data_IF_926246211005
#
_entry.id   IF_926246211005
#
_cell.length_a   1.000
_cell.length_b   1.000
_cell.length_c   1.000
_cell.angle_alpha   90.00
_cell.angle_beta   90.00
_cell.angle_gamma   90.00
#
_symmetry.space_group_name_H-M   'P 1'
#
loop_
_entity.id
_entity.type
_entity.pdbx_description
1 polymer ?
#
# COMPACT_ATOMS: atom_id res chain seq x y z
N UNK A 1 -19.20 -6.36 10.73
CA UNK A 1 -18.51 -6.67 9.05
C UNK A 1 -18.43 -8.04 8.93
N UNK A 2 -18.43 -8.92 7.71
CA UNK A 2 -18.45 -10.32 7.74
C UNK A 2 -17.18 -10.78 8.11
N UNK A 3 -17.09 -11.83 8.48
CA UNK A 3 -15.50 -11.70 8.72
C UNK A 3 -15.33 -13.42 7.80
N UNK A 4 -14.21 -13.38 7.06
CA UNK A 4 -13.74 -14.16 6.29
C UNK A 4 -12.38 -14.55 6.37
N UNK A 5 -12.56 -16.04 5.61
CA UNK A 5 -11.66 -17.01 5.83
C UNK A 5 -10.09 -16.48 5.48
N UNK A 6 -9.06 -16.60 6.46
CA UNK A 6 -8.04 -16.04 5.93
C UNK A 6 -7.00 -17.00 5.64
N UNK A 7 -6.78 -17.32 3.83
CA UNK A 7 -6.42 -18.87 3.32
C UNK A 7 -6.97 -19.88 4.00
N UNK A 8 -6.71 -21.40 4.33
CA UNK A 8 -6.34 -22.52 4.89
C UNK A 8 -6.53 -22.48 6.26
N UNK A 9 -6.29 -21.64 6.71
CA UNK A 9 -6.52 -21.12 8.49
C UNK A 9 -7.80 -21.05 8.90
N UNK A 10 -7.69 -21.66 10.07
CA UNK A 10 -8.83 -21.24 11.18
C UNK A 10 -9.67 -20.15 11.59
N UNK A 11 -8.11 -19.08 10.81
CA UNK A 11 -8.83 -17.42 11.58
C UNK A 11 -9.65 -17.18 10.80
N UNK A 12 -10.79 -16.51 11.17
CA UNK A 12 -11.47 -15.10 10.58
C UNK A 12 -11.19 -14.30 10.36
N UNK A 13 -11.07 -13.19 9.63
CA UNK A 13 -10.52 -11.79 9.80
C UNK A 13 -11.48 -10.93 9.36
N UNK A 14 -11.35 -9.98 10.04
CA UNK A 14 -12.11 -8.80 9.28
C UNK A 14 -11.62 -8.44 7.83
N UNK A 15 -12.76 -7.84 6.73
CA UNK A 15 -12.11 -7.51 5.32
C UNK A 15 -12.05 -6.49 5.17
N UNK A 16 -12.14 -5.35 6.74
CA UNK A 16 -10.67 -3.99 6.78
C UNK A 16 -9.76 -5.01 7.48
N UNK A 17 -8.61 -4.49 7.44
CA UNK A 17 -7.25 -4.50 8.26
C UNK A 17 -6.71 -2.65 8.25
N UNK A 18 -5.92 -2.88 9.53
CA UNK A 18 -5.48 -1.91 9.39
C UNK A 18 -4.00 -1.26 9.07
N UNK A 19 -4.07 -0.45 8.22
CA UNK A 19 -2.50 -1.07 7.58
C UNK A 19 -1.78 0.62 8.23
N UNK A 20 -0.53 0.54 8.83
CA UNK A 20 -0.27 1.79 9.56
C UNK A 20 1.20 2.32 8.52
N UNK A 21 1.19 1.80 7.14
CA UNK A 21 1.90 2.95 6.49
C UNK A 21 1.49 4.79 6.63
N UNK A 22 0.13 4.76 6.32
CA UNK A 22 -0.20 6.60 6.85
C UNK A 22 -0.89 6.82 7.71
N UNK A 23 -0.35 6.43 9.13
CA UNK A 23 -0.72 7.17 10.54
C UNK A 23 -0.63 8.82 10.18
N UNK A 24 -1.51 9.24 11.09
CA UNK A 24 -1.70 10.92 11.33
C UNK A 24 -0.62 10.93 11.47
N UNK A 25 0.15 12.74 10.85
CA UNK A 25 1.06 13.16 11.39
C UNK A 25 1.16 14.52 11.85
N UNK A 26 1.86 15.22 12.09
CA UNK A 26 1.97 16.31 12.84
C UNK A 26 3.75 16.88 12.14
N UNK A 27 2.95 18.15 11.83
CA UNK A 27 4.79 18.96 11.97
C UNK A 27 5.36 19.23 12.98
N UNK A 28 6.41 18.75 12.60
CA UNK A 28 7.65 19.44 14.34
C UNK A 28 8.10 20.52 13.96
N UNK A 29 8.50 21.07 12.82
CA UNK A 29 9.43 22.23 12.58
C UNK A 29 8.71 22.70 10.84
N UNK A 30 8.60 24.02 11.38
CA UNK A 30 9.13 24.82 10.21
C UNK A 30 9.22 24.46 8.78
N UNK A 31 10.29 23.75 8.87
CA UNK A 31 11.04 22.80 7.71
C UNK A 31 10.04 22.00 7.11
N UNK A 32 9.18 21.30 7.82
CA UNK A 32 8.50 19.85 7.51
C UNK A 32 8.81 19.34 7.52
N UNK A 33 9.30 19.25 8.79
CA UNK A 33 9.62 17.56 9.44
C UNK A 33 8.46 16.71 9.91
N UNK A 34 7.65 15.91 9.67
CA UNK A 34 6.34 15.49 10.45
C UNK A 34 7.03 13.91 11.61
N UNK A 35 6.33 14.00 12.09
CA UNK A 35 6.19 12.45 12.96
C UNK A 35 4.81 12.29 13.40
N UNK A 36 4.32 10.96 13.77
CA UNK A 36 3.45 10.42 13.67
C UNK A 36 2.39 11.73 15.11
N UNK A 37 1.66 11.57 14.59
CA UNK A 37 0.44 12.01 16.11
C UNK A 37 0.43 10.81 17.12
N UNK A 38 1.04 10.49 17.89
CA UNK A 38 0.55 9.64 18.68
C UNK A 38 -0.73 8.97 19.61
N UNK A 39 -1.13 10.00 19.65
CA UNK A 39 -2.29 10.44 20.66
C UNK A 39 -3.66 9.71 19.63
N UNK A 40 -3.53 10.79 18.52
CA UNK A 40 -4.33 10.47 17.42
C UNK A 40 -4.17 9.04 16.96
N UNK A 41 -3.38 8.57 16.52
CA UNK A 41 -3.11 7.30 15.89
C UNK A 41 -3.16 5.91 16.61
N UNK A 42 -2.73 6.43 18.17
CA UNK A 42 -3.53 4.75 18.89
C UNK A 42 -4.60 5.07 19.15
N UNK A 43 -5.41 5.62 19.06
CA UNK A 43 -7.30 6.41 19.50
C UNK A 43 -7.56 5.57 17.93
N UNK A 44 -6.81 5.98 16.91
CA UNK A 44 -7.39 5.44 15.84
C UNK A 44 -7.28 3.67 15.62
N UNK A 45 -6.34 3.51 16.04
CA UNK A 45 -6.20 1.63 15.93
C UNK A 45 -7.09 1.41 16.88
N UNK A 46 -7.14 1.94 18.28
CA UNK A 46 -7.86 1.38 19.73
C UNK A 46 -9.21 0.98 19.00
N UNK A 47 -10.00 2.05 18.15
CA UNK A 47 -11.27 2.73 18.07
C UNK A 47 -11.53 1.32 16.98
N UNK A 48 -10.40 1.37 15.45
CA UNK A 48 -10.92 0.40 14.63
C UNK A 48 -10.79 -1.26 15.47
N UNK A 49 -10.27 -1.75 15.86
CA UNK A 49 -10.35 -2.76 16.83
C UNK A 49 -11.29 -2.93 17.66
N UNK A 50 -11.91 -2.03 18.31
CA UNK A 50 -13.52 -1.50 19.37
C UNK A 50 -14.08 -2.12 18.18
N UNK A 51 -14.50 -1.80 17.06
CA UNK A 51 -15.52 -1.99 15.80
C UNK A 51 -15.13 -3.44 14.95
N UNK A 52 -14.34 -3.86 15.70
CA UNK A 52 -13.87 -5.43 15.53
C UNK A 52 -12.82 -5.84 13.99
N UNK A 53 -11.82 -4.81 13.79
CA UNK A 53 -10.65 -4.95 13.60
C UNK A 53 -10.03 -5.67 13.85
N UNK A 54 -9.44 -7.00 13.50
CA UNK A 54 -8.71 -8.07 13.85
C UNK A 54 -7.81 -8.60 13.05
N UNK A 55 -6.96 -7.34 12.50
CA UNK A 55 -5.28 -7.59 11.64
C UNK A 55 -4.88 -5.96 11.38
N UNK A 56 -3.69 -5.85 11.92
CA UNK A 56 -2.55 -4.96 12.18
C UNK A 56 -1.69 -5.35 11.51
N UNK A 57 -1.58 -4.41 10.62
CA UNK A 57 0.06 -4.76 9.40
C UNK A 57 0.73 -3.15 9.67
N UNK A 58 2.30 -3.57 9.97
CA UNK A 58 3.38 -3.02 10.24
C UNK A 58 4.38 -3.14 9.37
N UNK A 59 5.27 -2.13 9.35
CA UNK A 59 6.52 -2.71 8.61
C UNK A 59 7.88 -1.91 9.37
N UNK A 60 9.04 -2.67 9.26
CA UNK A 60 10.16 -1.88 9.79
C UNK A 60 10.59 -0.47 9.14
N UNK A 61 10.60 -0.41 8.29
CA UNK A 61 10.39 0.82 7.56
C UNK A 61 9.70 2.46 7.87
N UNK A 62 8.58 1.94 8.24
CA UNK A 62 7.29 2.56 8.43
C UNK A 62 7.89 3.86 9.16
N UNK A 63 7.37 4.95 8.98
CA UNK A 63 7.46 5.85 9.48
C UNK A 63 8.81 6.38 9.99
N UNK A 64 9.76 5.76 9.27
CA UNK A 64 11.16 6.13 9.74
C UNK A 64 11.66 5.03 10.79
N UNK A 65 10.21 3.67 10.79
CA UNK A 65 10.84 2.72 11.97
C UNK A 65 10.11 3.30 13.14
N UNK A 66 9.66 4.34 13.30
CA UNK A 66 8.63 4.38 14.23
C UNK A 66 7.24 3.82 14.29
N UNK A 67 6.55 3.53 13.42
CA UNK A 67 5.58 2.71 13.51
C UNK A 67 5.01 1.54 14.36
N UNK A 68 5.91 0.76 14.57
CA UNK A 68 6.05 -0.42 15.18
C UNK A 68 6.42 -0.14 16.43
N UNK A 69 6.83 0.81 17.28
CA UNK A 69 6.48 1.59 18.41
C UNK A 69 5.69 2.14 18.82
N UNK A 70 4.70 2.67 17.72
CA UNK A 70 3.39 3.52 17.97
C UNK A 70 2.51 2.58 18.27
N UNK A 71 2.56 1.03 17.28
CA UNK A 71 1.75 -0.21 17.29
C UNK A 71 1.91 -1.00 18.66
N UNK A 72 3.19 -1.29 18.91
CA UNK A 72 3.18 -1.81 19.94
C UNK A 72 2.48 -0.48 21.30
N UNK A 73 2.37 0.44 21.50
CA UNK A 73 1.58 1.38 22.26
C UNK A 73 0.55 0.99 22.43
N UNK A 74 -0.32 1.30 21.16
CA UNK A 74 -1.44 0.74 20.77
C UNK A 74 -2.18 -0.65 20.99
N UNK A 75 -1.26 -1.10 21.41
CA UNK A 75 -1.83 -3.08 21.64
C UNK A 75 -1.86 -2.94 23.02
N UNK A 76 -1.25 -2.17 23.88
CA UNK A 76 -0.88 -2.27 25.22
C UNK A 76 -2.47 -2.37 25.95
N UNK A 77 -2.93 -3.06 26.79
CA UNK A 77 -3.88 -2.31 27.49
C UNK A 77 -5.03 -3.87 27.07
N UNK A 78 -4.59 -4.74 26.83
CA UNK A 78 -5.35 -6.45 26.05
C UNK A 78 -5.58 -6.17 24.65
N UNK A 79 -5.11 -5.04 24.23
CA UNK A 79 -5.28 -4.71 22.53
C UNK A 79 -5.13 -5.93 22.22
N UNK A 80 -3.57 -6.36 22.21
CA UNK A 80 -2.83 -7.36 21.58
C UNK A 80 -3.61 -8.69 21.26
N UNK A 81 -4.22 -9.17 22.44
CA UNK A 81 -4.64 -10.30 22.33
C UNK A 81 -6.05 -10.14 21.05
N UNK A 82 -6.64 -9.24 21.04
CA UNK A 82 -7.77 -9.47 19.82
C UNK A 82 -7.62 -8.82 18.53
N UNK A 83 -6.43 -8.87 18.04
CA UNK A 83 -5.43 -8.76 17.06
C UNK A 83 -4.37 -10.00 16.18
N UNK A 84 -4.66 -10.08 14.71
CA UNK A 84 -3.17 -10.75 14.32
C UNK A 84 -2.21 -9.42 13.74
N UNK A 85 -1.23 -9.30 14.58
CA UNK A 85 -0.14 -8.61 14.22
C UNK A 85 0.90 -8.79 13.25
N UNK A 86 0.90 -8.16 12.01
CA UNK A 86 1.32 -8.19 10.76
C UNK A 86 2.69 -7.49 10.94
N UNK A 87 4.23 -8.02 10.60
CA UNK A 87 5.36 -6.86 10.51
C UNK A 87 6.47 -7.68 9.67
N UNK A 88 7.42 -6.94 8.92
CA UNK A 88 7.72 -7.44 7.93
C UNK A 88 8.95 -7.18 8.00
N UNK A 89 10.27 -8.33 7.39
CA UNK A 89 11.26 -8.45 7.33
C UNK A 89 11.89 -7.51 6.31
N UNK A 90 12.54 -6.76 6.54
CA UNK A 90 13.67 -5.52 5.39
C UNK A 90 14.50 -6.47 5.16
N UNK A 91 14.08 -7.33 4.39
CA UNK A 91 15.06 -7.98 3.03
C UNK A 91 16.04 -7.35 2.92
N UNK A 92 15.76 -6.02 1.73
CA UNK A 92 16.01 -4.76 1.03
C UNK A 92 17.56 -3.93 1.95
N UNK A 93 17.96 -4.45 3.43
CA UNK A 93 18.67 -4.61 4.70
C UNK A 93 19.65 -5.70 4.67
N UNK A 94 19.39 -6.35 4.65
CA UNK A 94 19.82 -7.83 5.03
C UNK A 94 21.18 -7.99 3.92
N UNK A 95 22.23 -8.11 4.88
CA UNK A 95 23.43 -7.92 3.98
C UNK A 95 24.58 -9.16 4.71
N UNK A 96 24.19 -9.30 5.88
CA UNK A 96 24.70 -10.63 6.59
C UNK A 96 24.12 -11.32 6.99
N UNK A 97 24.63 -12.78 7.41
CA UNK A 97 24.04 -13.96 7.67
C UNK A 97 23.06 -13.78 8.97
N UNK A 98 23.40 -13.12 10.19
CA UNK A 98 23.01 -12.45 11.37
C UNK A 98 21.76 -11.44 10.93
N UNK A 99 21.75 -10.40 10.56
CA UNK A 99 20.63 -9.69 9.87
C UNK A 99 19.49 -10.16 10.13
N UNK A 100 18.66 -11.44 9.71
CA UNK A 100 17.76 -11.75 9.87
C UNK A 100 16.73 -11.59 11.38
N UNK A 101 17.66 -12.36 12.24
CA UNK A 101 17.26 -12.70 13.33
C UNK A 101 17.65 -11.04 14.03
N UNK A 102 19.10 -10.33 13.92
CA UNK A 102 19.04 -9.11 14.39
C UNK A 102 17.95 -8.14 14.22
N UNK A 103 17.45 -8.32 13.05
CA UNK A 103 15.81 -6.98 12.26
C UNK A 103 14.87 -7.57 13.40
N UNK A 104 14.67 -9.15 13.48
CA UNK A 104 13.40 -9.68 13.94
C UNK A 104 13.22 -8.88 15.82
N UNK A 105 14.90 -9.29 16.20
CA UNK A 105 14.52 -8.79 17.84
C UNK A 105 14.25 -8.05 18.29
N UNK A 106 14.87 -6.60 16.82
CA UNK A 106 14.33 -5.05 17.53
C UNK A 106 13.43 -4.95 16.84
N UNK A 107 12.26 -5.82 16.28
CA UNK A 107 11.05 -5.19 16.02
C UNK A 107 10.06 -6.09 16.98
N UNK A 108 10.58 -7.14 17.96
CA UNK A 108 10.00 -8.04 18.62
C UNK A 108 10.04 -6.31 19.98
N UNK A 109 11.08 -6.24 20.08
CA UNK A 109 11.61 -4.87 21.08
C UNK A 109 10.71 -3.58 20.77
N UNK A 110 10.62 -2.95 19.67
CA UNK A 110 9.54 -2.05 19.40
C UNK A 110 8.58 -2.08 19.34
N UNK A 111 7.72 -3.19 19.07
CA UNK A 111 6.94 -3.85 19.10
C UNK A 111 5.76 -4.12 20.73
N UNK A 112 7.11 -4.46 21.55
CA UNK A 112 6.81 -4.77 23.24
C UNK A 112 5.97 -6.35 22.98
N UNK A 113 6.43 -6.75 22.30
CA UNK A 113 5.42 -8.10 22.45
C UNK A 113 6.44 -9.68 21.95
N UNK A 114 6.13 -10.79 22.53
CA UNK A 114 6.99 -11.95 22.64
C UNK A 114 7.20 -12.66 21.14
N UNK A 115 6.09 -12.28 20.32
CA UNK A 115 6.17 -12.84 18.93
C UNK A 115 5.13 -11.74 18.07
N UNK A 116 5.45 -11.99 16.64
CA UNK A 116 4.51 -11.57 15.61
C UNK A 116 3.75 -13.05 15.12
N UNK A 117 2.25 -11.97 14.99
CA UNK A 117 1.33 -13.74 13.92
C UNK A 117 1.76 -14.00 12.61
N UNK A 118 2.10 -12.84 11.88
CA UNK A 118 3.13 -12.96 10.67
C UNK A 118 4.14 -12.23 10.37
N UNK A 119 4.82 -12.55 10.08
CA UNK A 119 6.30 -11.79 9.31
C UNK A 119 6.22 -12.17 7.80
N UNK A 120 6.44 -11.32 7.20
CA UNK A 120 6.45 -10.99 5.84
C UNK A 120 7.53 -10.79 5.45
N UNK A 121 8.34 -11.64 4.25
CA UNK A 121 9.12 -10.83 3.41
C UNK A 121 9.10 -9.61 2.57
N UNK A 122 9.82 -8.56 3.13
CA UNK A 122 9.01 -7.20 2.76
C UNK A 122 9.40 -6.88 1.01
N UNK A 123 8.66 -6.88 0.24
CA UNK A 123 8.64 -6.30 -1.05
C UNK A 123 9.85 -7.01 -1.93
N UNK A 124 9.34 -8.20 -2.29
CA UNK A 124 10.16 -9.35 -3.22
C UNK A 124 9.90 -9.17 -4.19
N UNK A 125 10.71 -9.48 -5.03
CA UNK A 125 11.23 -9.29 -6.29
C UNK A 125 12.71 -10.03 -7.23
N UNK A 126 12.56 -10.62 -7.99
CA UNK A 126 13.46 -11.02 -8.93
C UNK A 126 15.18 -10.40 -7.99
N UNK A 127 15.37 -9.54 -7.87
CA UNK A 127 16.79 -9.11 -7.21
C UNK A 127 17.03 -9.75 -6.27
N UNK A 128 16.03 -9.24 -4.66
CA UNK A 128 16.44 -9.24 -3.90
C UNK A 128 16.02 -11.18 -3.12
N UNK A 129 15.25 -11.67 -4.02
CA UNK A 129 15.01 -12.88 -4.09
C UNK A 129 16.71 -13.56 -4.28
N UNK A 130 17.44 -13.05 -5.01
CA UNK A 130 18.15 -14.19 -5.27
C UNK A 130 19.51 -13.37 -4.02
N UNK A 131 19.55 -11.70 -4.08
CA UNK A 131 20.46 -11.49 -3.13
C UNK A 131 20.43 -11.34 -1.93
N UNK A 132 19.33 -11.90 -1.54
CA UNK A 132 18.82 -11.68 0.04
C UNK A 132 18.22 -13.08 0.69
N UNK A 133 17.57 -13.43 0.13
CA UNK A 133 16.52 -14.71 0.27
C UNK A 133 17.26 -16.04 0.40
N UNK A 134 17.67 -15.85 -1.23
CA UNK A 134 18.61 -17.45 -1.02
C UNK A 134 19.47 -17.38 -0.51
N UNK A 135 20.56 -16.07 -0.93
CA UNK A 135 22.08 -15.69 -0.45
C UNK A 135 22.19 -16.18 1.29
N UNK A 136 21.07 -15.65 2.16
CA UNK A 136 21.27 -15.73 3.33
C UNK A 136 20.25 -16.75 4.08
N UNK A 137 19.49 -17.54 2.75
CA UNK A 137 18.60 -18.66 3.39
C UNK A 137 17.68 -18.11 4.45
N UNK A 138 17.00 -17.28 4.23
CA UNK A 138 16.04 -16.26 5.44
C UNK A 138 15.08 -17.60 5.09
N UNK A 139 14.53 -18.48 4.41
CA UNK A 139 13.10 -19.27 4.45
C UNK A 139 13.97 -19.88 5.88
N UNK A 140 15.11 -20.74 5.27
CA UNK A 140 14.90 -21.60 6.94
C UNK A 140 15.00 -21.08 8.45
N UNK A 141 15.63 -19.60 8.21
CA UNK A 141 15.57 -18.63 9.13
C UNK A 141 14.35 -18.49 9.67
N UNK A 142 13.76 -18.19 8.36
CA UNK A 142 11.85 -17.88 9.54
C UNK A 142 11.40 -19.54 9.93
N UNK A 143 11.68 -20.51 9.53
CA UNK A 143 11.19 -21.48 9.81
C UNK A 143 11.97 -22.21 10.99
N UNK A 144 13.15 -21.16 11.30
CA UNK A 144 13.55 -21.62 12.98
C UNK A 144 12.96 -20.46 13.91
N UNK A 145 12.94 -19.38 13.83
CA UNK A 145 11.76 -18.08 14.06
C UNK A 145 10.87 -19.07 14.60
N UNK A 146 9.88 -19.53 13.89
CA UNK A 146 8.96 -20.55 14.29
C UNK A 146 8.67 -21.65 15.35
N UNK A 147 9.67 -22.15 15.28
CA UNK A 147 9.83 -23.18 16.06
C UNK A 147 10.51 -22.45 17.45
N UNK A 148 11.35 -21.10 17.65
CA UNK A 148 11.57 -20.50 18.64
C UNK A 148 10.23 -19.99 18.82
N UNK A 149 9.24 -20.00 18.47
CA UNK A 149 7.62 -19.24 18.87
C UNK A 149 8.11 -17.56 18.92
N UNK A 150 8.93 -17.20 17.60
CA UNK A 150 8.73 -15.93 17.50
C UNK A 150 8.46 -15.23 16.41
N UNK A 151 7.84 -15.81 15.99
CA UNK A 151 7.38 -15.93 14.43
C UNK A 151 6.14 -17.07 14.72
N UNK A 152 4.56 -16.73 14.23
CA UNK A 152 3.59 -17.78 14.13
C UNK A 152 3.43 -18.56 12.58
N UNK A 153 3.69 -17.38 11.60
CA UNK A 153 3.17 -17.71 10.21
C UNK A 153 4.05 -17.38 9.28
N UNK A 154 4.97 -17.61 8.12
CA UNK A 154 5.77 -16.60 7.15
C UNK A 154 4.86 -16.26 5.90
N UNK A 155 5.02 -15.08 5.73
CA UNK A 155 4.21 -14.69 4.24
C UNK A 155 5.63 -13.44 3.65
N UNK A 156 4.65 -12.99 2.46
CA UNK A 156 5.67 -12.20 1.61
C UNK A 156 4.54 -11.19 1.40
N UNK A 157 5.20 -9.98 1.45
CA UNK A 157 5.05 -8.70 -0.21
C UNK A 157 5.17 -8.71 -1.50
N UNK A 158 4.61 -8.33 -1.91
CA UNK A 158 5.49 -8.51 -3.84
C UNK A 158 5.44 -7.05 -4.67
N UNK A 159 6.38 -6.87 -5.13
CA UNK A 159 6.80 -6.26 -6.39
C UNK A 159 7.59 -6.36 -7.52
N UNK A 160 7.08 -7.46 -8.51
CA UNK A 160 7.43 -7.92 -9.50
C UNK A 160 6.52 -8.25 -10.74
N UNK A 161 6.28 -9.12 -11.88
CA UNK A 161 5.69 -9.58 -12.95
C UNK A 161 4.99 -10.44 -12.28
N UNK A 162 3.65 -10.98 -12.61
CA UNK A 162 2.62 -12.20 -12.21
C UNK A 162 3.60 -13.64 -12.35
N UNK A 163 4.51 -13.57 -13.87
CA UNK A 163 5.30 -14.85 -13.67
C UNK A 163 6.57 -15.36 -12.20
N UNK A 164 6.86 -14.38 -11.87
CA UNK A 164 7.51 -14.57 -10.90
C UNK A 164 7.13 -14.69 -9.78
N UNK A 165 5.92 -13.84 -9.71
CA UNK A 165 5.24 -14.35 -8.54
C UNK A 165 4.63 -15.65 -8.15
N UNK A 166 4.05 -16.28 -9.46
CA UNK A 166 4.02 -17.60 -9.69
C UNK A 166 5.35 -18.65 -8.64
N UNK A 167 6.42 -18.63 -9.16
CA UNK A 167 7.68 -18.95 -8.61
C UNK A 167 7.87 -18.85 -7.42
N UNK A 168 7.59 -17.24 -6.80
CA UNK A 168 7.76 -17.47 -5.04
C UNK A 168 6.59 -17.88 -4.38
N UNK A 169 5.46 -17.88 -5.01
CA UNK A 169 3.95 -18.74 -4.15
C UNK A 169 4.44 -20.02 -4.26
N UNK A 170 5.07 -20.96 -5.26
CA UNK A 170 5.57 -22.44 -5.18
C UNK A 170 6.72 -22.28 -4.24
N UNK A 171 7.74 -21.62 -4.37
CA UNK A 171 9.30 -21.84 -3.67
C UNK A 171 8.52 -22.13 -2.06
N UNK A 172 7.42 -21.81 -1.00
CA UNK A 172 7.60 -22.16 0.11
C UNK A 172 6.08 -22.35 0.42
N UNK A 173 5.65 -22.64 1.39
CA UNK A 173 4.10 -22.59 2.13
C UNK A 173 3.48 -22.08 2.89
N UNK A 174 3.59 -20.51 2.25
CA UNK A 174 3.43 -19.01 2.34
C UNK A 174 2.06 -19.22 3.05
N UNK A 175 1.62 -18.62 4.55
CA UNK A 175 0.30 -18.57 5.13
C UNK A 175 -0.18 -17.48 4.22
N UNK A 176 0.26 -15.95 3.60
CA UNK A 176 -0.08 -15.50 2.69
C UNK A 176 1.03 -14.65 1.92
N UNK A 177 0.17 -14.02 1.33
CA UNK A 177 0.70 -13.01 0.33
C UNK A 177 -0.04 -11.47 0.31
N UNK A 178 0.69 -10.25 0.24
CA UNK A 178 0.17 -9.08 0.80
C UNK A 178 0.60 -8.43 -1.39
N UNK A 179 -0.49 -7.92 -1.63
CA UNK A 179 -0.01 -7.62 -3.20
C UNK A 179 -0.50 -6.70 -3.63
N UNK A 180 -0.63 -5.68 -4.01
CA UNK A 180 -1.00 -4.09 -4.76
C UNK A 180 -2.00 -4.90 -5.64
N UNK A 181 -3.81 -3.99 -5.53
CA UNK A 181 -4.42 -4.79 -6.19
C UNK A 181 -5.90 -3.91 -6.35
N UNK A 182 -6.50 -3.22 -7.31
CA UNK A 182 -7.84 -2.91 -7.00
C UNK A 182 -8.31 -2.65 -8.45
N UNK A 183 -9.49 -1.96 -8.93
CA UNK A 183 -10.26 -1.99 -10.17
C UNK A 183 -9.18 -1.78 -11.24
N UNK A 184 -8.27 -0.39 -11.38
CA UNK A 184 -7.21 -0.01 -11.64
C UNK A 184 -6.37 -0.51 -12.44
N UNK A 185 -5.63 -1.59 -11.74
CA UNK A 185 -4.31 -2.45 -11.53
C UNK A 185 -4.37 -3.79 -11.40
N UNK A 186 -5.53 -4.21 -12.36
CA UNK A 186 -5.86 -5.18 -12.27
C UNK A 186 -4.61 -6.57 -12.98
N UNK A 187 -3.76 -6.01 -14.17
CA UNK A 187 -3.03 -6.17 -14.41
C UNK A 187 -1.18 -6.03 -14.06
N UNK A 188 -1.22 -5.44 -13.45
CA UNK A 188 0.11 -4.76 -12.59
C UNK A 188 0.88 -5.74 -11.57
N UNK A 189 1.63 -6.17 -11.39
CA UNK A 189 2.93 -7.14 -10.79
C UNK A 189 1.95 -8.53 -10.39
N UNK A 190 1.50 -8.96 -9.49
CA UNK A 190 0.74 -9.78 -9.14
C UNK A 190 -0.18 -10.18 -10.28
N UNK A 191 -1.22 -9.09 -10.45
CA UNK A 191 -2.18 -9.11 -10.86
C UNK A 191 -3.45 -10.12 -10.29
N UNK A 192 -4.88 -10.26 -11.86
CA UNK A 192 -6.00 -11.22 -11.31
C UNK A 192 -5.81 -12.34 -11.50
N UNK A 193 -4.49 -12.88 -12.32
CA UNK A 193 -4.33 -14.26 -12.37
C UNK A 193 -2.92 -14.51 -11.09
N UNK A 194 -2.63 -13.64 -10.62
CA UNK A 194 -1.65 -14.30 -9.34
C UNK A 194 -2.58 -13.75 -8.15
N UNK A 195 -3.54 -12.97 -7.60
CA UNK A 195 -4.44 -13.26 -7.02
C UNK A 195 -5.14 -14.51 -6.65
N UNK A 196 -5.57 -14.85 -7.83
CA UNK A 196 -6.58 -16.16 -8.21
C UNK A 196 -5.38 -17.47 -8.34
N UNK A 197 -4.63 -17.45 -8.48
CA UNK A 197 -3.52 -18.24 -8.18
C UNK A 197 -2.88 -18.65 -6.99
N UNK A 198 -2.79 -17.92 -6.15
CA UNK A 198 -2.45 -17.46 -4.41
C UNK A 198 -3.49 -18.24 -3.75
N UNK A 199 -5.01 -17.74 -3.93
CA UNK A 199 -5.88 -17.85 -3.52
C UNK A 199 -6.56 -19.67 -3.68
N UNK A 200 -6.25 -20.02 -4.71
CA UNK A 200 -6.11 -21.83 -5.21
C UNK A 200 -5.20 -22.28 -4.47
N UNK A 201 -4.05 -21.89 -4.25
CA UNK A 201 -2.82 -22.34 -3.60
C UNK A 201 -3.70 -22.62 -1.78
N UNK A 202 -4.41 -21.88 -1.64
CA UNK A 202 -5.07 -21.93 -0.19
C UNK A 202 -4.23 -20.42 0.97
N UNK A 203 -3.36 -19.88 -0.41
CA UNK A 203 -2.23 -18.93 0.75
C UNK A 203 -3.62 -17.61 0.63
N UNK A 204 -3.36 -17.11 1.94
CA UNK A 204 -4.10 -15.93 2.44
C UNK A 204 -4.25 -14.58 1.25
N UNK A 205 -4.61 -13.87 0.85
CA UNK A 205 -4.06 -12.93 0.13
C UNK A 205 -4.97 -11.47 0.95
N UNK A 206 -3.60 -10.70 1.36
CA UNK A 206 -4.10 -9.43 1.98
C UNK A 206 -3.80 -8.38 0.51
N UNK A 207 -4.90 -7.21 0.42
CA UNK A 207 -4.81 -6.41 -0.39
C UNK A 207 -4.03 -5.15 0.43
N UNK A 208 -3.05 -4.73 -0.24
CA UNK A 208 -2.28 -3.53 -0.17
C UNK A 208 -2.60 -2.35 -0.96
N UNK A 209 -2.55 -0.76 -1.05
CA UNK A 209 -2.70 0.18 -2.48
C UNK A 209 -4.20 -0.08 -2.65
N UNK A 210 -5.29 -0.33 -1.89
CA UNK A 210 -6.66 -0.61 -2.23
C UNK A 210 -7.46 0.79 -2.75
N UNK A 211 -6.78 1.74 -2.49
CA UNK A 211 -7.29 3.35 -3.17
C UNK A 211 -6.20 4.30 -3.96
N UNK A 212 -5.20 3.39 -4.16
CA UNK A 212 -4.38 3.96 -4.99
C UNK A 212 -3.71 4.96 -4.92
N UNK A 213 -3.46 4.96 -3.21
CA UNK A 213 -2.56 6.48 -2.88
C UNK A 213 -3.77 7.77 -2.38
N UNK A 214 -5.17 7.04 -2.66
CA UNK A 214 -6.63 7.81 -2.80
C UNK A 214 -6.76 8.68 -4.10
N UNK A 215 -6.36 8.30 -4.69
CA UNK A 215 -7.02 8.27 -6.49
C UNK A 215 -8.06 7.92 -6.32
N UNK A 216 -8.48 6.86 -6.13
CA UNK A 216 -9.74 6.29 -6.12
C UNK A 216 -11.13 6.70 -5.09
N UNK A 217 -10.50 7.23 -4.03
CA UNK A 217 -11.34 8.58 -3.22
C UNK A 217 -11.83 10.10 -3.78
N UNK A 218 -10.60 10.45 -4.36
CA UNK A 218 -10.56 11.65 -4.94
C UNK A 218 -10.54 11.76 -6.60
N UNK A 219 -11.45 11.20 -7.33
CA UNK A 219 -11.39 10.74 -8.56
C UNK A 219 -11.75 11.76 -9.14
N UNK A 220 -11.39 12.02 -10.66
CA UNK A 220 -11.03 13.52 -11.15
C UNK A 220 -12.60 13.26 -11.92
N UNK A 221 -12.69 14.99 -12.24
CA UNK A 221 -14.04 15.46 -12.71
C UNK A 221 -14.82 14.40 -13.66
N UNK A 222 -14.33 13.97 -14.74
CA UNK A 222 -15.21 13.10 -15.71
C UNK A 222 -15.51 11.91 -14.89
N UNK A 223 -15.11 10.99 -14.11
CA UNK A 223 -14.73 9.99 -13.27
C UNK A 223 -15.95 10.08 -12.42
N UNK A 224 -16.02 11.61 -11.45
CA UNK A 224 -16.98 11.57 -10.65
C UNK A 224 -18.61 11.67 -11.22
N UNK A 225 -18.63 12.34 -12.51
CA UNK A 225 -19.77 12.44 -13.26
C UNK A 225 -20.27 11.06 -13.40
N UNK A 226 -18.87 10.12 -14.15
CA UNK A 226 -20.03 9.25 -14.44
C UNK A 226 -20.14 7.49 -13.13
N UNK A 227 -19.39 8.19 -11.32
CA UNK A 227 -19.87 7.33 -10.53
C UNK A 227 -21.36 7.85 -10.00
N UNK A 228 -21.50 8.90 -10.14
CA UNK A 228 -22.53 9.85 -9.30
C UNK A 228 -23.78 9.39 -10.10
N UNK A 229 -23.52 9.63 -11.38
CA UNK A 229 -24.68 8.84 -12.47
C UNK A 229 -25.10 7.30 -12.07
N UNK A 230 -24.40 6.97 -11.44
CA UNK A 230 -24.04 5.03 -11.21
C UNK A 230 -25.29 5.07 -9.84
N UNK A 231 -24.30 5.52 -9.02
CA UNK A 231 -25.27 5.93 -7.88
C UNK A 231 -25.07 7.16 -6.86
N UNK A 232 -25.90 7.82 -7.20
CA UNK A 232 -25.62 9.41 -6.52
C UNK A 232 -25.88 9.22 -5.22
N UNK A 233 -24.47 9.92 -4.38
CA UNK A 233 -24.74 10.07 -2.93
C UNK A 233 -23.67 9.30 -2.45
N UNK A 234 -23.20 7.88 -3.30
CA UNK A 234 -22.31 7.07 -3.18
C UNK A 234 -20.86 7.90 -3.17
N UNK A 235 -20.03 7.19 -1.85
CA UNK A 235 -18.67 8.03 -1.57
C UNK A 235 -17.98 7.08 -2.77
N UNK A 236 -17.21 7.80 -2.90
CA UNK A 236 -16.05 7.15 -4.03
C UNK A 236 -15.05 6.55 -3.53
N UNK A 237 -14.46 6.45 -2.51
CA UNK A 237 -13.83 5.29 -1.58
C UNK A 237 -14.46 3.92 -1.44
N UNK A 238 -15.67 3.85 -1.47
CA UNK A 238 -16.67 2.90 -1.14
C UNK A 238 -16.77 2.34 -2.21
N UNK A 239 -16.81 2.10 -3.83
CA UNK A 239 -16.68 1.72 -4.80
C UNK A 239 -15.71 1.14 -5.09
N UNK A 240 -13.97 1.51 -4.44
CA UNK A 240 -12.75 0.61 -5.04
C UNK A 240 -12.83 -0.61 -3.50
N UNK A 241 -13.52 -0.03 -2.52
CA UNK A 241 -13.48 -0.91 -1.17
C UNK A 241 -14.39 -2.11 -1.47
N UNK A 242 -15.61 -2.11 -1.70
CA UNK A 242 -16.47 -3.19 -2.24
C UNK A 242 -16.39 -3.70 -3.54
N UNK A 243 -15.20 -2.94 -4.42
CA UNK A 243 -15.27 -4.09 -5.47
C UNK A 243 -13.76 -5.15 -5.23
N UNK A 244 -13.10 -4.77 -4.23
CA UNK A 244 -12.17 -5.43 -3.00
C UNK A 244 -12.85 -6.47 -2.35
N UNK A 245 -13.70 -5.81 -1.61
CA UNK A 245 -14.49 -7.09 -0.68
C UNK A 245 -15.62 -8.26 -1.74
N UNK A 246 -16.07 -7.82 -2.76
CA UNK A 246 -16.52 -8.67 -3.97
C UNK A 246 -15.92 -9.46 -4.52
N UNK A 247 -14.29 -9.86 -4.11
CA UNK A 247 -13.62 -10.69 -4.92
C UNK A 247 -13.46 -11.87 -3.82
N UNK A 248 -13.69 -13.23 -4.48
CA UNK A 248 -13.44 -14.32 -3.38
C UNK A 248 -12.42 -14.68 -2.69
N UNK A 249 -11.43 -14.28 -3.32
CA UNK A 249 -9.89 -14.66 -3.86
C UNK A 249 -9.28 -13.49 -2.46
N UNK A 250 -9.76 -12.33 -1.87
CA UNK A 250 -9.06 -11.58 -0.98
C UNK A 250 -9.64 -12.20 0.13
N UNK A 251 -8.65 -12.44 1.42
CA UNK A 251 -9.37 -11.99 2.66
C UNK A 251 -9.02 -11.39 3.79
N UNK A 252 -8.25 -10.60 3.26
CA UNK A 252 -8.19 -9.07 4.16
C UNK A 252 -7.64 -7.43 3.18
N UNK A 253 -8.40 -6.26 2.91
CA UNK A 253 -7.98 -5.04 2.57
C UNK A 253 -7.11 -4.37 3.48
N UNK A 254 -6.19 -4.21 3.40
CA UNK A 254 -5.33 -3.43 4.26
C UNK A 254 -5.26 -1.92 3.50
N UNK A 255 -6.37 -0.88 4.69
CA UNK A 255 -6.14 0.45 4.53
C UNK A 255 -5.50 1.25 4.95
N UNK A 256 -4.84 2.42 4.56
CA UNK A 256 -4.17 3.27 5.09
C UNK A 256 -5.03 4.62 5.76
N UNK A 257 -5.28 4.85 6.69
CA UNK A 257 -6.22 5.98 7.09
C UNK A 257 -5.38 6.76 8.11
N UNK A 258 -5.74 7.99 7.44
CA UNK A 258 -4.68 9.35 8.32
C UNK A 258 -5.66 10.12 8.63
N UNK A 259 -7.30 9.68 8.98
CA UNK A 259 -7.72 10.67 9.68
C UNK A 259 -8.59 9.37 10.72
N UNK A 260 -9.46 9.95 11.52
CA UNK A 260 -10.43 9.27 12.61
C UNK A 260 -11.78 9.03 11.09
N UNK A 261 -12.12 9.95 10.57
CA UNK A 261 -13.31 10.26 9.85
C UNK A 261 -13.03 9.05 8.48
N UNK A 262 -12.02 8.88 8.14
CA UNK A 262 -11.51 7.65 7.21
C UNK A 262 -11.72 6.62 7.68
N UNK A 263 -11.24 6.19 9.26
CA UNK A 263 -11.48 4.73 10.13
C UNK A 263 -12.72 4.62 10.17
N UNK A 264 -13.46 5.86 10.26
CA UNK A 264 -15.07 5.56 10.24
C UNK A 264 -15.67 5.01 9.31
N UNK A 265 -15.52 5.76 8.81
CA UNK A 265 -15.85 5.78 7.12
C UNK A 265 -15.66 4.30 6.17
N UNK A 266 -14.64 4.19 6.37
CA UNK A 266 -14.16 2.71 6.33
C UNK A 266 -14.73 1.39 7.24
N UNK A 267 -14.85 1.38 8.09
CA UNK A 267 -15.67 0.47 9.20
C UNK A 267 -17.17 0.67 9.07
N UNK A 268 -17.89 1.55 8.46
CA UNK A 268 -19.33 1.51 8.16
C UNK A 268 -19.31 1.03 7.05
N UNK A 269 -18.05 1.55 5.65
CA UNK A 269 -18.96 0.47 4.31
C UNK A 269 -18.64 -0.80 4.38
N UNK A 270 -17.34 -1.10 5.60
CA UNK A 270 -17.06 -2.91 5.58
C UNK A 270 -18.37 -3.60 6.48
N UNK A 271 -19.22 -2.69 6.88
CA UNK A 271 -20.53 -3.02 7.76
C UNK A 271 -21.36 -2.84 6.82
N UNK A 272 -21.76 -1.82 5.84
CA UNK A 272 -22.89 -2.20 4.84
C UNK A 272 -22.51 -2.76 3.99
N UNK A 273 -21.16 -3.58 3.09
CA UNK A 273 -21.19 -4.38 2.02
C UNK A 273 -21.96 -5.72 2.56
N UNK A 274 -22.01 -5.90 3.90
CA UNK A 274 -23.11 -7.02 4.00
C UNK A 274 -24.30 -7.53 3.02
N UNK A 275 -25.02 -6.41 3.16
CA UNK A 275 -25.92 -6.16 2.94
C UNK A 275 -26.30 -5.69 1.29
N UNK A 276 -25.56 -5.33 0.51
CA UNK A 276 -25.18 -4.58 -1.17
C UNK A 276 -24.58 -5.28 -2.19
N UNK A 277 -23.13 -5.61 -1.46
CA UNK A 277 -22.99 -6.18 -2.33
C UNK A 277 -22.07 -5.10 -3.66
N UNK A 278 -21.61 -5.93 -4.60
CA UNK A 278 -21.95 -5.00 -6.18
C UNK A 278 -22.59 -6.22 -6.63
N UNK A 279 -23.18 -5.10 -7.52
CA UNK A 279 -24.19 -5.67 -8.44
C UNK A 279 -23.13 -5.65 -10.04
N UNK A 280 -23.52 -7.18 -10.94
CA UNK A 280 -22.54 -7.38 -12.05
C UNK A 280 -22.11 -6.61 -13.02
N UNK A 281 -23.32 -5.89 -13.53
CA UNK A 281 -22.89 -4.59 -14.09
C UNK A 281 -22.05 -3.46 -13.45
N UNK A 282 -22.44 -3.19 -12.20
CA UNK A 282 -21.65 -1.83 -11.28
C UNK A 282 -19.91 -2.20 -11.58
N UNK A 283 -19.89 -4.06 -11.15
CA UNK A 283 -18.62 -4.37 -11.24
C UNK A 283 -18.09 -4.23 -12.96
N UNK A 284 -18.61 -4.89 -14.19
CA UNK A 284 -18.05 -4.10 -15.48
C UNK A 284 -17.93 -2.67 -15.29
N UNK A 285 -18.82 -2.21 -15.18
CA UNK A 285 -18.86 -0.94 -15.27
C UNK A 285 -17.29 -0.07 -14.97
N UNK A 286 -17.24 -0.44 -13.31
CA UNK A 286 -15.96 -0.44 -13.23
C UNK A 286 -14.75 -0.97 -13.72
N UNK A 287 -14.53 -2.10 -14.16
CA UNK A 287 -13.45 -2.85 -15.04
C UNK A 287 -13.16 -1.95 -16.02
N UNK A 288 -14.28 -1.39 -16.82
CA UNK A 288 -14.40 -1.21 -17.97
C UNK A 288 -13.97 0.52 -18.19
N UNK A 289 -15.32 0.92 -17.81
CA UNK A 289 -15.96 2.02 -18.25
C UNK A 289 -14.96 3.04 -17.42
N UNK A 290 -15.20 2.95 -16.08
CA UNK A 290 -14.59 4.10 -15.22
C UNK A 290 -12.80 3.52 -15.26
N UNK A 291 -12.19 2.50 -15.65
CA UNK A 291 -10.84 2.01 -15.56
C UNK A 291 -10.43 3.07 -16.96
N UNK A 292 -11.13 2.66 -17.92
CA UNK A 292 -10.48 3.51 -19.44
C UNK A 292 -10.42 4.60 -18.94
N UNK A 293 -11.59 5.70 -18.28
CA UNK A 293 -11.46 6.87 -18.13
C UNK A 293 -10.51 7.64 -17.34
N UNK A 294 -10.19 6.65 -16.40
CA UNK A 294 -9.16 7.16 -15.39
C UNK A 294 -7.85 6.83 -16.55
N UNK A 295 -7.84 6.02 -17.03
CA UNK A 295 -6.27 6.24 -18.08
C UNK A 295 -6.47 7.22 -19.30
N UNK A 296 -7.23 7.29 -19.80
CA UNK A 296 -7.61 8.54 -20.35
C UNK A 296 -6.79 10.00 -20.00
N UNK A 297 -7.72 10.00 -18.90
CA UNK A 297 -6.57 11.02 -18.27
C UNK A 297 -5.38 11.09 -17.70
N UNK A 298 -5.15 10.01 -16.94
CA UNK A 298 -3.88 9.57 -16.12
C UNK A 298 -2.39 10.23 -17.18
N UNK A 299 -1.63 10.84 -17.21
CA UNK A 299 -0.77 11.05 -17.67
C UNK A 299 0.73 10.28 -17.68
N UNK A 300 0.84 9.91 -15.73
CA UNK A 300 2.11 9.63 -15.54
C UNK A 300 1.33 8.54 -14.48
N UNK A 301 1.19 7.27 -14.52
CA UNK A 301 0.21 6.32 -14.12
C UNK A 301 0.71 5.99 -12.12
N UNK A 302 1.72 6.98 -11.82
CA UNK A 302 2.30 7.02 -10.26
C UNK A 302 1.08 6.83 -9.32
N UNK A 303 1.21 6.02 -8.39
CA UNK A 303 0.14 5.50 -7.56
C UNK A 303 0.71 6.29 -5.92
N UNK A 304 1.22 7.37 -6.00
CA UNK A 304 1.98 7.78 -5.08
C UNK A 304 2.21 7.21 -3.50
N UNK A 305 2.62 5.75 -3.99
CA UNK A 305 2.62 4.96 -2.92
C UNK A 305 4.32 5.32 -2.07
N UNK A 306 5.21 6.14 -2.58
CA UNK A 306 6.95 6.38 -2.12
C UNK A 306 7.77 5.87 -2.60
N UNK A 307 7.26 4.68 -3.24
CA UNK A 307 8.77 3.66 -2.61
C UNK A 307 10.18 4.35 -3.83
N UNK A 308 9.75 5.29 -4.35
CA UNK A 308 10.62 5.90 -5.26
C UNK A 308 11.89 6.50 -4.44
N UNK A 309 10.97 6.95 -2.96
CA UNK A 309 11.40 7.83 -2.04
C UNK A 309 12.71 7.07 -0.92
N UNK A 310 14.08 7.97 -0.58
CA UNK A 310 14.44 9.30 -0.96
C UNK A 310 14.78 9.67 -2.23
N UNK A 311 15.05 10.27 -2.75
CA UNK A 311 15.98 11.06 -4.30
C UNK A 311 17.35 11.29 -3.55
N UNK A 312 18.04 10.99 -4.05
CA UNK A 312 19.67 10.90 -4.04
C UNK A 312 19.35 12.70 -4.34
N UNK A 313 18.82 13.56 -5.27
CA UNK A 313 18.57 14.81 -5.64
C UNK A 313 17.51 15.81 -4.72
N UNK A 314 17.11 14.84 -3.94
CA UNK A 314 16.12 15.69 -2.59
C UNK A 314 14.57 16.17 -3.51
N UNK A 315 14.67 15.03 -5.14
CA UNK A 315 13.14 15.69 -5.54
C UNK A 315 12.25 14.75 -4.98
N UNK A 316 10.78 15.33 -4.66
CA UNK A 316 9.85 14.64 -4.56
C UNK A 316 9.41 14.54 -5.60
N UNK A 317 9.47 13.16 -6.15
CA UNK A 317 9.07 12.65 -7.28
C UNK A 317 7.46 12.43 -7.52
N UNK A 318 6.97 11.66 -6.36
CA UNK A 318 5.75 11.72 -6.32
C UNK A 318 4.66 12.62 -5.75
N UNK A 319 5.00 13.72 -4.82
CA UNK A 319 4.45 15.01 -5.48
C UNK A 319 4.85 15.78 -6.13
N UNK A 320 5.73 15.87 -7.27
CA UNK A 320 5.94 16.47 -8.75
C UNK A 320 5.18 15.90 -9.75
N UNK A 321 5.00 14.42 -9.89
CA UNK A 321 3.95 13.68 -10.87
C UNK A 321 2.40 14.12 -10.14
N UNK A 322 2.46 14.49 -9.21
CA UNK A 322 0.47 14.90 -8.49
C UNK A 322 0.53 16.01 -8.92
N UNK A 323 0.91 16.80 -8.73
CA UNK A 323 1.19 18.25 -9.44
C UNK A 323 1.01 18.56 -11.07
N UNK A 324 2.12 17.35 -11.60
CA UNK A 324 1.91 17.21 -12.97
C UNK A 324 0.38 16.90 -13.59
N UNK A 325 -0.02 15.48 -13.01
CA UNK A 325 -1.33 15.04 -13.20
C UNK A 325 -2.39 15.93 -12.95
N UNK A 326 -2.34 16.30 -11.87
CA UNK A 326 -3.31 17.25 -11.30
C UNK A 326 -3.69 18.40 -12.20
N UNK A 327 -2.56 19.63 -12.91
CA UNK A 327 -2.54 20.31 -13.74
C UNK A 327 -3.08 19.73 -14.63
N UNK A 328 -3.45 18.73 -15.39
CA UNK A 328 -3.47 17.86 -16.72
C UNK A 328 -5.02 17.82 -16.55
N UNK A 329 -5.67 16.85 -15.39
CA UNK A 329 -6.40 16.43 -15.50
C UNK A 329 -7.87 17.37 -15.07
N UNK A 330 -7.55 18.24 -14.25
CA UNK A 330 -8.49 19.23 -13.64
C UNK A 330 -8.21 20.66 -14.14
N UNK A 331 -7.45 21.44 -15.13
CA UNK A 331 -7.42 21.99 -15.69
C UNK A 331 -6.41 22.97 -14.94
N UNK A 332 -5.58 22.83 -13.82
CA UNK A 332 -5.23 23.63 -12.81
C UNK A 332 -4.14 24.25 -13.11
N UNK A 333 -3.38 24.16 -14.63
CA UNK A 333 -2.02 23.88 -14.70
C UNK A 333 -1.28 25.36 -14.48
N UNK A 334 -1.89 26.53 -14.14
CA UNK A 334 -1.98 27.99 -13.73
C UNK A 334 -1.93 27.83 -12.16
N UNK A 335 -2.30 27.34 -10.98
CA UNK A 335 -2.06 26.92 -9.79
C UNK A 335 -0.97 25.94 -9.32
N UNK A 336 -0.88 24.95 -10.14
CA UNK A 336 0.24 23.92 -10.17
C UNK A 336 1.68 24.59 -10.62
N UNK A 337 1.82 25.66 -11.59
CA UNK A 337 3.36 25.96 -12.00
C UNK A 337 3.12 26.87 -10.67
N UNK A 338 2.29 27.65 -9.96
CA UNK A 338 2.49 28.87 -9.25
C UNK A 338 3.20 27.90 -7.73
N UNK A 339 2.50 26.83 -7.27
CA UNK A 339 2.92 25.85 -6.28
C UNK A 339 4.30 25.23 -6.56
N UNK A 340 4.89 24.74 -7.62
CA UNK A 340 6.00 24.04 -8.19
C UNK A 340 7.28 25.08 -8.40
N UNK A 341 6.71 26.05 -8.68
CA UNK A 341 7.95 27.41 -8.09
C UNK A 341 8.21 27.79 -7.06
N UNK A 342 7.55 27.66 -6.12
CA UNK A 342 7.94 28.07 -4.32
C UNK A 342 8.46 26.17 -4.23
N UNK A 343 8.18 25.04 -4.76
CA UNK A 343 9.29 24.23 -3.91
C UNK A 343 10.39 23.98 -4.39
N UNK A 344 10.90 23.44 -2.87
CA UNK A 344 12.63 23.23 -3.06
C UNK A 344 12.69 21.97 -3.94
N UNK A 345 12.56 21.18 -3.81
CA UNK A 345 12.34 19.24 -4.27
C UNK A 345 11.50 19.13 -5.36
N UNK A 346 11.74 19.95 -6.55
CA UNK A 346 11.04 19.76 -7.50
C UNK A 346 11.84 19.25 -8.29
N UNK A 347 10.82 19.04 -9.77
CA UNK A 347 12.15 18.09 -10.68
C UNK A 347 12.75 18.77 -11.66
N UNK A 348 13.47 19.73 -11.56
CA UNK A 348 14.42 20.71 -11.68
C UNK A 348 16.15 20.07 -11.79
N UNK A 349 15.94 20.04 -10.25
CA UNK A 349 16.81 18.81 -9.32
C UNK A 349 17.20 17.51 -10.26
N UNK A 350 16.35 16.91 -10.96
CA UNK A 350 16.52 15.62 -11.25
C UNK A 350 17.63 15.69 -12.17
N UNK A 351 18.64 14.55 -11.87
CA UNK A 351 19.45 14.63 -12.85
C UNK A 351 19.21 13.64 -14.00
N UNK A 352 18.40 12.62 -13.68
CA UNK A 352 18.05 11.18 -14.44
C UNK A 352 18.90 10.00 -14.17
N UNK A 353 19.09 10.23 -12.84
CA UNK A 353 20.08 8.97 -12.71
C UNK A 353 19.28 7.37 -12.31
N UNK A 354 18.24 7.60 -12.96
CA UNK A 354 17.43 6.01 -12.76
C UNK A 354 17.22 5.25 -11.65
N UNK A 355 17.97 5.51 -10.25
CA UNK A 355 17.77 4.68 -8.89
C UNK A 355 16.44 4.28 -8.14
N UNK A 356 15.60 5.62 -8.57
CA UNK A 356 14.37 5.44 -8.71
C UNK A 356 13.03 4.51 -9.41
N UNK A 357 13.29 4.33 -10.47
CA UNK A 357 13.13 3.32 -11.17
C UNK A 357 12.86 1.97 -11.07
N UNK A 358 13.83 1.23 -10.72
CA UNK A 358 14.62 -0.13 -9.73
C UNK A 358 12.95 0.07 -8.83
N UNK A 359 12.94 0.59 -7.90
CA UNK A 359 12.30 1.12 -6.60
C UNK A 359 10.27 1.16 -7.42
N UNK A 360 10.23 1.41 -8.58
CA UNK A 360 9.11 1.53 -9.58
C UNK A 360 8.17 0.76 -9.44
N UNK A 361 7.05 0.09 -8.57
CA UNK A 361 6.08 -0.51 -8.55
C UNK A 361 5.00 -0.81 -9.72
N UNK A 362 5.10 0.80 -10.47
CA UNK A 362 4.52 0.98 -11.72
C UNK A 362 5.32 0.94 -13.30
N UNK A 363 6.36 0.26 -12.96
CA UNK A 363 7.33 0.80 -14.49
C UNK A 363 7.57 2.05 -14.90
N UNK A 364 7.64 3.54 -14.02
CA UNK A 364 7.69 4.38 -14.50
C UNK A 364 8.91 4.60 -15.04
N UNK A 365 9.52 5.07 -16.41
CA UNK A 365 10.45 5.82 -16.49
C UNK A 365 10.90 6.88 -16.34
N UNK A 366 10.73 7.12 -14.43
CA UNK A 366 10.95 8.14 -13.89
C UNK A 366 12.03 9.37 -14.22
N UNK A 367 13.30 9.00 -15.14
CA UNK A 367 14.21 9.99 -15.24
C UNK A 367 13.76 10.61 -16.41
N UNK A 368 12.97 9.70 -17.26
CA UNK A 368 12.39 10.46 -18.96
C UNK A 368 11.63 11.44 -17.90
N UNK A 369 10.81 10.98 -17.11
CA UNK A 369 9.43 11.64 -16.63
C UNK A 369 9.76 13.39 -16.37
N UNK A 370 10.73 13.05 -15.30
CA UNK A 370 10.85 14.42 -14.37
C UNK A 370 11.41 15.70 -15.30
N UNK A 371 12.32 15.30 -16.41
CA UNK A 371 12.68 16.85 -17.38
C UNK A 371 11.44 17.34 -17.56
N UNK A 372 10.48 16.36 -18.03
CA UNK A 372 9.22 16.76 -19.00
C UNK A 372 8.31 17.27 -17.74
N UNK A 373 8.40 17.16 -16.58
CA UNK A 373 7.08 17.36 -15.28
C UNK A 373 7.81 19.05 -15.74
N UNK A 374 9.03 19.07 -15.18
CA UNK A 374 9.76 20.55 -15.35
C UNK A 374 9.57 21.64 -16.39
N UNK A 375 9.83 20.86 -17.76
CA UNK A 375 9.11 21.77 -18.73
C UNK A 375 7.90 22.34 -18.43
N UNK A 376 6.85 21.35 -17.79
CA UNK A 376 5.33 22.10 -18.11
C UNK A 376 5.16 22.46 -16.76
N UNK A 377 5.86 22.57 -15.80
CA UNK A 377 5.14 23.29 -14.34
C UNK A 377 6.06 24.14 -14.45
N UNK A 378 7.72 24.09 -14.70
CA UNK A 378 8.81 25.30 -14.30
C UNK A 378 8.67 26.07 -15.46
N UNK A 379 9.28 25.42 -16.44
CA UNK A 379 9.49 26.02 -17.86
C UNK A 379 8.49 27.38 -18.40
N UNK A 380 7.24 26.93 -18.24
CA UNK A 380 5.63 27.39 -18.49
C UNK A 380 4.86 26.77 -19.76
N UNK A 381 5.80 25.36 -20.51
CA UNK A 381 5.62 24.78 -21.61
C UNK A 381 4.13 24.29 -21.35
N UNK A 382 3.43 24.23 -23.07
CA UNK A 382 1.97 23.27 -22.45
C UNK A 382 2.52 21.46 -21.89
N UNK A 383 1.10 21.18 -21.95
CA UNK A 383 1.55 19.71 -22.43
C UNK A 383 1.44 19.47 -23.40
N UNK A 384 2.65 19.03 -24.20
CA UNK A 384 3.09 18.34 -25.19
C UNK A 384 2.27 17.13 -25.26
N UNK A 385 1.86 16.53 -26.49
CA UNK A 385 1.01 15.22 -26.59
C UNK A 385 2.24 14.02 -25.91
N UNK A 386 2.37 14.05 -24.69
CA UNK A 386 2.78 12.91 -24.15
C UNK A 386 2.09 11.89 -23.83
N UNK A 387 1.39 11.36 -25.18
CA UNK A 387 0.70 9.90 -25.56
C UNK A 387 1.57 9.15 -26.08
#
# INVERSE_FOLDING_TARGET
MEFRHFGNSNFKVSPLGFGCMRLPTVEENIQGKTSIDEEEAIKMIRYAIDRGVNFIDTAYPYHGGQSEVLVGKALKGGYRKRVKLCTKSPIFKIDHEDDFERYLNEQLEKLQVDHVDYYLMHAVNQQNWQSSIRKFNLLDKAKKAIQEGLIRQVGFSFHDNERFFREVVDAYPWAMCLVQYNYLDRDIQAGTGGVQYASQKGIAVAVMEPLRGGKLAAPPEPVRQMLDKAAPGKPYYEWALQWLWDQPEISVVLSGMNTMDQVKANIEAADKFKVTGLKTDEKEFLENEVSRKFRELTLVPCTNCYYCMPCPQGVDIPFNFDMFNNGYVHGELKANRSLYKKIENSAEKCIACGECEDKCPQNIEISTWMPRVHEVLGEDKPYREFK
#
